data_IF_851630661622
#
_entry.id   IF_851630661622
#
_cell.length_a   1.000
_cell.length_b   1.000
_cell.length_c   1.000
_cell.angle_alpha   90.00
_cell.angle_beta   90.00
_cell.angle_gamma   90.00
#
_symmetry.space_group_name_H-M   'P 1'
#
loop_
_entity.id
_entity.type
_entity.pdbx_description
1 polymer ?
#
# COMPACT_ATOMS: atom_id res chain seq x y z
N UNK A 1 -41.03 44.86 -32.35
CA UNK A 1 -41.07 43.79 -31.30
C UNK A 1 -39.19 43.66 -31.18
N UNK A 2 -39.33 44.21 -29.42
CA UNK A 2 -37.77 43.97 -29.16
C UNK A 2 -37.81 42.25 -28.66
N UNK A 3 -36.53 41.62 -29.56
CA UNK A 3 -36.37 40.34 -28.85
C UNK A 3 -35.48 40.27 -27.62
N UNK A 4 -35.92 39.86 -26.45
CA UNK A 4 -35.27 39.71 -25.41
C UNK A 4 -34.55 37.97 -25.73
N UNK A 5 -32.78 38.20 -25.83
CA UNK A 5 -32.16 36.95 -25.50
C UNK A 5 -31.89 36.52 -24.31
N UNK A 6 -32.70 35.61 -23.84
CA UNK A 6 -32.71 34.38 -22.54
C UNK A 6 -30.79 33.94 -22.55
N UNK A 7 -30.01 34.46 -22.02
CA UNK A 7 -28.64 33.61 -21.91
C UNK A 7 -28.96 32.51 -20.89
N UNK A 8 -29.47 31.81 -21.22
CA UNK A 8 -29.18 29.96 -20.22
C UNK A 8 -28.10 29.85 -19.77
N UNK A 9 -27.51 30.42 -18.44
CA UNK A 9 -26.44 29.72 -17.67
C UNK A 9 -26.36 28.62 -17.79
N UNK A 10 -25.75 27.55 -18.61
CA UNK A 10 -26.10 25.99 -17.68
C UNK A 10 -24.67 25.80 -17.03
N UNK A 11 -24.92 25.57 -15.61
CA UNK A 11 -23.84 24.73 -14.68
C UNK A 11 -22.93 24.32 -15.55
N UNK A 12 -21.68 24.05 -15.92
CA UNK A 12 -20.83 23.46 -16.75
C UNK A 12 -21.01 22.08 -14.96
N UNK A 13 -21.64 20.93 -15.02
CA UNK A 13 -21.09 20.04 -14.59
C UNK A 13 -19.88 19.07 -14.73
N UNK A 14 -18.41 19.72 -14.05
CA UNK A 14 -17.69 18.59 -14.40
C UNK A 14 -17.71 17.05 -13.38
N UNK A 15 -18.13 16.57 -14.55
CA UNK A 15 -18.29 15.06 -13.96
C UNK A 15 -16.61 14.33 -13.82
N UNK A 16 -16.07 14.17 -12.48
CA UNK A 16 -14.97 13.45 -12.72
C UNK A 16 -15.62 11.49 -13.06
N UNK A 17 -14.51 12.06 -13.98
CA UNK A 17 -14.41 10.51 -14.24
C UNK A 17 -13.55 9.05 -13.28
N UNK A 18 -14.24 8.79 -12.64
CA UNK A 18 -13.98 7.83 -11.69
C UNK A 18 -13.18 6.86 -12.20
N UNK A 19 -11.93 6.93 -12.24
CA UNK A 19 -10.86 5.71 -12.76
C UNK A 19 -11.20 4.35 -12.37
N UNK A 20 -11.51 3.13 -12.93
CA UNK A 20 -11.55 2.28 -12.65
C UNK A 20 -10.21 1.51 -11.99
N UNK A 21 -10.05 1.42 -10.46
CA UNK A 21 -8.72 0.58 -10.40
C UNK A 21 -8.27 -0.44 -10.97
N UNK A 22 -7.07 -0.67 -11.14
CA UNK A 22 -6.95 -2.31 -11.95
C UNK A 22 -5.40 -2.54 -11.74
N UNK A 23 -4.83 -3.84 -11.61
CA UNK A 23 -3.78 -3.80 -12.63
C UNK A 23 -3.64 -4.20 -14.34
N UNK A 24 -2.22 -3.77 -14.39
CA UNK A 24 -1.94 -3.54 -15.84
C UNK A 24 -0.71 -5.03 -15.62
N UNK A 25 -1.01 -5.77 -16.64
CA UNK A 25 -0.07 -6.63 -17.16
C UNK A 25 -0.35 -7.48 -16.42
N UNK A 26 0.75 -8.97 -16.55
CA UNK A 26 0.59 -10.22 -15.37
C UNK A 26 1.95 -10.34 -14.39
N UNK A 27 1.82 -10.79 -13.46
CA UNK A 27 3.28 -11.50 -12.67
C UNK A 27 3.50 -12.48 -13.05
N UNK A 28 4.34 -12.49 -14.06
CA UNK A 28 5.34 -13.48 -14.13
C UNK A 28 6.52 -13.30 -14.11
N UNK A 29 7.06 -14.62 -13.81
CA UNK A 29 8.14 -14.54 -12.91
C UNK A 29 9.39 -15.39 -12.84
N UNK A 30 10.54 -15.28 -12.38
CA UNK A 30 11.33 -16.27 -12.40
C UNK A 30 11.59 -16.67 -10.64
N UNK A 31 11.32 -17.54 -10.06
CA UNK A 31 11.54 -18.16 -8.42
C UNK A 31 13.34 -17.88 -8.48
N UNK A 32 14.03 -17.41 -7.64
CA UNK A 32 15.54 -17.32 -7.26
C UNK A 32 15.58 -18.53 -6.14
N UNK A 33 16.99 -18.74 -6.81
CA UNK A 33 17.63 -20.53 -5.47
C UNK A 33 17.59 -19.62 -4.18
N UNK A 34 16.60 -18.94 -3.48
CA UNK A 34 16.85 -18.74 -1.94
C UNK A 34 15.84 -18.89 -1.23
N UNK A 35 14.93 -19.98 -1.82
CA UNK A 35 13.42 -20.33 -1.47
C UNK A 35 12.78 -19.50 -0.76
N UNK A 36 12.67 -18.25 -1.27
CA UNK A 36 11.56 -16.96 -1.34
C UNK A 36 11.38 -16.20 -2.76
N UNK A 37 12.49 -15.35 -2.75
CA UNK A 37 12.05 -14.22 -3.92
C UNK A 37 12.13 -14.91 -5.17
N UNK A 38 11.51 -13.93 -6.12
CA UNK A 38 10.85 -13.69 -7.45
C UNK A 38 11.52 -12.81 -7.94
N UNK A 39 12.02 -12.83 -8.76
CA UNK A 39 12.38 -11.87 -9.84
C UNK A 39 11.25 -11.81 -11.06
N UNK A 40 10.98 -10.46 -11.76
CA UNK A 40 9.62 -10.14 -12.46
C UNK A 40 10.31 -10.15 -13.71
N UNK A 41 9.85 -11.11 -14.62
CA UNK A 41 10.13 -11.45 -16.19
C UNK A 41 9.99 -9.81 -17.32
N UNK A 42 8.09 -9.61 -16.72
CA UNK A 42 8.16 -8.28 -17.19
C UNK A 42 7.61 -6.94 -16.57
N UNK A 43 7.48 -6.06 -16.79
CA UNK A 43 7.06 -4.60 -15.80
C UNK A 43 5.31 -5.29 -15.77
N UNK A 44 4.97 -4.38 -14.44
CA UNK A 44 3.88 -5.05 -13.47
C UNK A 44 3.34 -3.42 -13.12
N UNK A 45 1.97 -2.92 -12.88
CA UNK A 45 1.36 -2.11 -12.16
C UNK A 45 -0.16 -2.12 -11.94
N UNK A 46 0.10 -1.37 -10.94
CA UNK A 46 -1.56 -1.37 -10.51
C UNK A 46 -2.09 0.75 -10.26
N UNK A 47 -3.33 0.80 -11.35
CA UNK A 47 -3.85 2.25 -10.92
C UNK A 47 -4.67 2.01 -9.21
N UNK A 48 -4.71 2.53 -8.71
CA UNK A 48 -5.21 2.94 -8.01
C UNK A 48 -6.75 3.74 -7.66
N UNK A 49 -7.72 3.90 -6.91
CA UNK A 49 -9.02 4.65 -7.30
C UNK A 49 -9.03 5.77 -7.72
N UNK A 50 -7.70 6.85 -7.22
CA UNK A 50 -7.77 8.00 -7.13
C UNK A 50 -6.76 8.57 -8.56
N UNK A 51 -6.82 7.46 -9.83
CA UNK A 51 -6.06 7.14 -11.29
C UNK A 51 -4.57 6.69 -11.03
N UNK A 52 -3.66 7.20 -9.56
CA UNK A 52 -2.84 6.92 -9.38
C UNK A 52 -1.75 5.89 -9.98
N UNK A 53 -0.49 5.82 -11.10
CA UNK A 53 0.45 4.88 -11.50
C UNK A 53 0.94 3.95 -10.43
N UNK A 54 1.16 2.83 -10.35
CA UNK A 54 2.08 2.35 -8.72
C UNK A 54 2.75 1.52 -10.09
N UNK A 55 4.46 1.81 -10.49
CA UNK A 55 5.09 1.11 -11.25
C UNK A 55 5.97 0.32 -10.78
N UNK A 56 6.22 -1.19 -10.88
CA UNK A 56 7.06 -2.19 -11.03
C UNK A 56 7.69 -2.65 -11.97
N UNK A 57 9.37 -2.06 -11.88
CA UNK A 57 9.92 -2.38 -12.92
C UNK A 57 10.75 -4.05 -13.60
N UNK A 58 10.24 -4.13 -14.54
CA UNK A 58 11.14 -5.49 -14.75
C UNK A 58 12.59 -5.79 -14.22
N UNK A 59 12.77 -7.03 -13.71
CA UNK A 59 13.82 -7.24 -13.40
C UNK A 59 13.66 -7.06 -11.66
N UNK A 60 12.52 -6.65 -11.18
CA UNK A 60 12.31 -5.82 -10.01
C UNK A 60 12.49 -7.49 -8.83
N UNK A 61 12.81 -7.73 -8.02
CA UNK A 61 13.11 -8.94 -7.14
C UNK A 61 12.31 -8.81 -5.77
N UNK A 62 11.19 -9.55 -5.67
CA UNK A 62 10.24 -9.28 -4.40
C UNK A 62 10.91 -10.49 -3.51
N UNK A 63 10.40 -10.45 -2.63
CA UNK A 63 9.79 -12.12 -1.52
C UNK A 63 9.26 -12.10 -0.75
N UNK A 64 7.86 -11.41 -1.01
CA UNK A 64 6.36 -11.36 -0.66
C UNK A 64 6.48 -11.06 0.70
N UNK A 65 7.23 -10.70 1.39
CA UNK A 65 7.43 -10.10 2.85
C UNK A 65 6.76 -8.87 3.33
N UNK A 66 6.28 -8.38 2.49
CA UNK A 66 5.22 -7.24 2.55
C UNK A 66 4.67 -7.10 4.48
N UNK A 67 4.22 -8.42 4.42
CA UNK A 67 3.28 -8.61 5.58
C UNK A 67 4.47 -9.70 6.57
N UNK A 68 4.16 -8.54 7.97
CA UNK A 68 5.05 -9.20 9.32
C UNK A 68 5.02 -10.81 9.32
N UNK A 69 5.91 -11.84 9.22
CA UNK A 69 5.65 -12.81 9.61
C UNK A 69 4.68 -13.62 10.56
N UNK A 70 4.84 -12.58 11.57
CA UNK A 70 4.17 -12.78 13.10
C UNK A 70 2.98 -12.83 12.51
N UNK A 71 2.39 -12.20 11.30
CA UNK A 71 0.67 -12.27 11.42
C UNK A 71 0.33 -13.42 9.85
N UNK A 72 1.63 -14.15 9.49
CA UNK A 72 0.87 -15.25 8.47
C UNK A 72 -0.12 -15.81 8.60
N UNK A 73 -0.30 -16.46 10.00
CA UNK A 73 -1.00 -17.49 10.33
C UNK A 73 -2.96 -16.39 10.37
N UNK A 74 -2.89 -15.73 10.34
CA UNK A 74 -4.15 -14.39 10.49
C UNK A 74 -4.25 -14.07 8.61
N UNK A 75 -3.36 -13.71 7.91
CA UNK A 75 -3.52 -13.40 7.13
C UNK A 75 -3.54 -14.05 5.74
N UNK A 76 -2.25 -15.65 5.80
CA UNK A 76 -1.66 -16.06 4.69
C UNK A 76 -0.26 -15.91 4.60
N UNK A 77 0.26 -16.73 4.86
CA UNK A 77 1.33 -16.67 4.26
C UNK A 77 2.50 -15.66 2.80
N UNK A 78 3.40 -15.81 2.23
CA UNK A 78 4.14 -15.20 1.08
C UNK A 78 3.25 -15.63 -0.19
N UNK A 79 2.96 -14.66 -0.97
CA UNK A 79 2.21 -15.09 -2.65
C UNK A 79 0.88 -15.75 -2.28
N UNK A 80 0.53 -16.09 -1.21
CA UNK A 80 -1.06 -16.62 -0.72
C UNK A 80 -2.60 -15.91 -1.59
N UNK A 81 -3.30 -16.88 -1.98
CA UNK A 81 -4.52 -16.06 -2.12
C UNK A 81 -4.37 -15.20 -3.34
N UNK A 82 -5.53 -13.90 -2.95
CA UNK A 82 -6.04 -12.52 -3.85
C UNK A 82 -5.15 -11.46 -3.76
N UNK A 83 -4.49 -11.66 -2.92
CA UNK A 83 -3.54 -10.67 -2.66
C UNK A 83 -1.84 -10.57 -3.60
N UNK A 84 -2.14 -11.88 -3.35
CA UNK A 84 0.13 -12.04 -4.19
C UNK A 84 -0.17 -11.00 -5.78
N UNK A 85 -1.05 -10.47 -6.61
CA UNK A 85 -0.61 -9.34 -6.79
C UNK A 85 -0.41 -7.56 -6.39
N UNK A 86 -1.04 -7.35 -5.26
CA UNK A 86 -0.91 -6.59 -4.48
C UNK A 86 0.68 -6.32 -3.58
N UNK A 87 0.94 -7.77 -3.45
CA UNK A 87 2.19 -7.51 -2.46
C UNK A 87 3.34 -7.38 -3.76
N UNK A 88 3.31 -7.71 -4.83
CA UNK A 88 4.50 -7.16 -5.78
C UNK A 88 4.59 -5.71 -5.80
N UNK A 89 3.34 -5.06 -5.76
CA UNK A 89 3.26 -3.42 -5.73
C UNK A 89 3.95 -3.04 -4.36
N UNK A 90 3.69 -3.49 -3.50
CA UNK A 90 3.74 -3.03 -2.27
C UNK A 90 5.41 -3.26 -1.90
N UNK A 91 5.73 -4.43 -1.79
CA UNK A 91 7.41 -4.93 -1.94
C UNK A 91 7.88 -3.64 -2.66
N UNK A 92 8.01 -3.69 -3.82
CA UNK A 92 8.68 -2.87 -4.54
C UNK A 92 8.38 -1.15 -3.64
N UNK A 93 7.24 -0.84 -3.39
CA UNK A 93 7.27 0.73 -3.01
C UNK A 93 7.50 0.62 -2.03
N UNK A 94 7.49 -0.57 -0.65
CA UNK A 94 8.38 -0.15 0.50
C UNK A 94 9.65 -0.43 0.47
N UNK A 95 10.02 -0.94 -0.78
CA UNK A 95 11.98 -0.96 -0.43
C UNK A 95 12.25 0.72 -1.30
N UNK A 96 11.72 0.72 -2.51
CA UNK A 96 12.10 1.92 -3.26
C UNK A 96 12.04 3.52 -2.02
N UNK A 97 11.00 3.46 -1.53
CA UNK A 97 10.58 4.60 -0.65
C UNK A 97 10.38 5.74 -1.38
N UNK A 98 9.79 6.05 -2.02
CA UNK A 98 9.68 7.50 -3.38
C UNK A 98 8.47 7.85 -2.55
N UNK A 99 7.43 6.93 -2.48
CA UNK A 99 5.87 7.50 -2.03
C UNK A 99 5.74 7.58 -0.38
N UNK A 100 5.23 8.28 -0.24
CA UNK A 100 5.08 8.35 2.21
C UNK A 100 4.81 7.11 1.95
N UNK A 101 4.96 6.22 3.59
CA UNK A 101 4.48 4.97 3.91
C UNK A 101 3.02 4.55 4.04
N UNK A 102 2.14 6.08 4.22
CA UNK A 102 1.24 5.77 4.66
C UNK A 102 0.58 5.27 3.06
N UNK A 103 0.84 5.90 2.19
CA UNK A 103 -0.05 6.00 0.78
C UNK A 103 0.50 4.60 0.00
N UNK A 104 1.51 3.81 0.43
CA UNK A 104 2.06 2.51 0.02
C UNK A 104 1.27 1.75 0.49
N UNK A 105 1.15 1.62 1.84
CA UNK A 105 0.07 0.64 2.86
C UNK A 105 -1.46 1.47 2.45
N UNK A 106 -1.96 2.04 2.07
CA UNK A 106 -3.10 2.25 1.75
C UNK A 106 -3.70 1.74 0.49
N UNK A 107 -2.55 1.95 -0.43
CA UNK A 107 -2.33 2.01 -2.03
C UNK A 107 -2.50 -0.09 -1.92
N UNK A 108 -1.52 -0.48 -1.35
CA UNK A 108 -1.95 -2.32 -0.93
C UNK A 108 -3.15 -2.64 -0.49
N UNK A 109 -3.84 -1.80 0.19
CA UNK A 109 -5.51 -2.18 0.84
C UNK A 109 -6.10 -2.13 -0.59
N UNK A 110 -6.35 -1.13 -0.88
CA UNK A 110 -6.73 -1.28 -2.55
C UNK A 110 -6.67 -2.12 -3.37
N UNK A 111 -5.04 -2.59 -3.43
CA UNK A 111 -4.81 -3.73 -4.83
C UNK A 111 -5.32 -4.66 -4.17
N UNK A 112 -5.87 -4.95 -2.41
CA UNK A 112 -6.05 -6.57 -2.17
C UNK A 112 -7.66 -6.47 -2.75
N UNK A 113 -8.44 -4.94 -2.72
CA UNK A 113 -9.67 -5.25 -2.71
C UNK A 113 -10.10 -5.54 -4.36
N UNK A 114 -9.07 -4.71 -5.39
CA UNK A 114 -9.30 -4.77 -6.52
C UNK A 114 -8.64 -6.68 -6.70
N UNK A 115 -7.64 -7.13 -6.69
CA UNK A 115 -6.95 -8.72 -6.62
C UNK A 115 -8.79 -9.97 -6.08
N UNK A 116 -9.72 -9.17 -5.77
CA UNK A 116 -10.72 -9.94 -5.24
C UNK A 116 -10.30 -10.04 -3.72
N UNK A 117 -9.86 -10.05 -3.02
CA UNK A 117 -9.41 -9.94 -1.37
C UNK A 117 -11.16 -9.83 -1.00
N UNK A 118 -11.48 -10.15 -0.06
CA UNK A 118 -12.73 -9.51 0.60
C UNK A 118 -12.19 -8.05 1.81
N UNK A 119 -13.44 -7.28 1.88
CA UNK A 119 -13.30 -6.36 2.46
C UNK A 119 -12.45 -6.47 4.00
N UNK A 120 -13.32 -7.20 4.75
CA UNK A 120 -12.66 -7.57 5.97
C UNK A 120 -11.19 -8.33 5.69
N UNK A 121 -10.88 -8.84 5.16
CA UNK A 121 -9.49 -9.77 5.21
C UNK A 121 -8.47 -8.17 4.62
N UNK A 122 -8.95 -7.88 3.71
CA UNK A 122 -8.34 -6.84 3.50
C UNK A 122 -8.01 -5.12 4.45
N UNK A 123 -8.95 -5.52 5.43
CA UNK A 123 -8.92 -4.11 6.61
C UNK A 123 -7.67 -4.88 7.65
N UNK A 124 -7.85 -6.30 7.64
CA UNK A 124 -6.77 -6.95 8.64
C UNK A 124 -5.56 -7.13 8.11
N UNK A 125 -5.36 -7.14 6.74
CA UNK A 125 -3.99 -7.09 5.96
C UNK A 125 -3.41 -5.58 6.02
N UNK A 126 -4.45 -4.61 5.83
CA UNK A 126 -3.80 -3.25 6.06
C UNK A 126 -3.45 -2.98 7.78
N UNK A 127 -3.97 -3.41 8.67
CA UNK A 127 -3.70 -3.28 9.76
C UNK A 127 -2.63 -3.91 10.45
N UNK A 128 -1.86 -5.15 9.65
CA UNK A 128 -0.99 -5.83 10.08
C UNK A 128 -0.19 -5.03 9.43
N UNK A 129 0.03 -4.59 8.08
CA UNK A 129 1.61 -3.79 7.36
C UNK A 129 1.34 -2.36 8.16
N UNK A 130 0.21 -2.03 8.50
CA UNK A 130 0.48 -0.47 9.71
C UNK A 130 0.49 -0.56 10.28
N UNK A 131 1.01 -1.93 11.34
CA UNK A 131 1.21 -2.21 12.83
C UNK A 131 2.62 -3.21 12.42
N UNK A 132 2.89 -3.45 11.89
CA UNK A 132 4.68 -4.23 11.47
C UNK A 132 5.67 -4.05 10.11
N UNK A 133 4.57 -2.85 9.56
CA UNK A 133 5.56 -2.25 7.91
C UNK A 133 6.53 -1.65 8.12
N UNK A 134 7.98 -1.35 7.93
CA UNK A 134 8.63 -0.37 7.68
C UNK A 134 7.86 1.22 7.86
N UNK A 135 8.13 1.99 8.20
CA UNK A 135 8.00 3.42 7.92
C UNK A 135 9.25 4.30 7.50
N UNK A 136 8.79 5.27 7.01
CA UNK A 136 10.12 6.12 6.37
C UNK A 136 9.91 7.64 6.44
N UNK A 137 10.78 8.50 7.06
CA UNK A 137 10.03 10.08 6.46
C UNK A 137 11.58 10.43 5.62
N UNK A 138 11.09 11.24 4.17
CA UNK A 138 12.06 11.80 3.44
C UNK A 138 12.28 13.13 3.94
N UNK A 139 13.99 13.60 3.71
CA UNK A 139 13.94 14.79 4.19
C UNK A 139 15.15 15.47 2.96
N UNK A 140 14.58 16.47 1.91
CA UNK A 140 15.51 16.89 1.32
C UNK A 140 15.77 17.95 1.85
N UNK A 141 17.53 18.06 1.67
CA UNK A 141 18.70 19.15 2.15
C UNK A 141 19.08 19.48 0.91
N UNK A 142 19.33 21.29 1.88
CA UNK A 142 19.16 22.56 1.35
C UNK A 142 20.02 22.97 -0.35
N UNK A 143 19.78 21.44 -0.94
CA UNK A 143 20.34 22.09 -2.36
C UNK A 143 19.46 21.11 -3.43
N UNK A 144 18.80 20.63 -2.97
CA UNK A 144 17.76 19.65 -3.98
C UNK A 144 18.85 18.41 -4.35
N UNK A 145 19.92 18.02 -3.72
CA UNK A 145 21.00 16.61 -4.11
C UNK A 145 20.85 16.08 -3.77
N UNK A 146 20.95 15.95 -2.32
CA UNK A 146 20.39 14.76 -0.97
C UNK A 146 19.18 14.53 -0.59
N UNK A 147 18.74 12.90 -0.82
CA UNK A 147 17.35 12.64 -0.22
C UNK A 147 17.92 11.91 1.30
N UNK A 148 17.79 12.36 2.23
CA UNK A 148 18.03 10.92 3.40
C UNK A 148 16.28 11.02 3.90
N UNK A 149 16.53 9.63 3.92
CA UNK A 149 15.65 8.77 4.44
C UNK A 149 15.87 8.42 5.98
N UNK A 150 14.99 8.45 7.00
CA UNK A 150 14.75 8.10 7.92
C UNK A 150 14.21 6.95 8.18
N UNK A 151 14.23 5.81 8.30
CA UNK A 151 13.82 4.47 8.76
C UNK A 151 12.89 4.21 9.63
N UNK A 152 11.84 4.01 10.11
CA UNK A 152 11.42 3.01 11.46
C UNK A 152 10.99 1.81 11.36
N UNK A 153 11.22 0.86 12.08
CA UNK A 153 10.09 -0.10 12.28
C UNK A 153 9.11 0.60 13.38
N UNK A 154 8.23 -0.70 13.08
CA UNK A 154 7.19 -0.70 13.85
C UNK A 154 6.44 -1.72 14.42
N UNK A 155 6.10 -2.10 16.14
CA UNK A 155 5.78 -3.56 15.70
C UNK A 155 4.93 -3.50 17.03
N UNK A 156 3.74 -4.67 17.12
CA UNK A 156 3.15 -4.82 18.33
C UNK A 156 3.00 -5.96 18.11
N UNK A 157 1.93 -6.50 19.80
CA UNK A 157 2.30 -8.11 20.17
C UNK A 157 1.01 -8.34 19.82
N UNK A 158 1.43 -9.94 19.61
CA UNK A 158 0.33 -10.32 18.51
C UNK A 158 -0.80 -10.80 19.40
N UNK A 159 -0.97 -10.50 20.60
CA UNK A 159 -2.36 -10.80 21.26
C UNK A 159 -3.10 -9.23 20.97
N UNK A 160 -2.32 -8.22 20.83
CA UNK A 160 -2.86 -6.64 20.18
C UNK A 160 -3.05 -7.27 18.59
N UNK A 161 -2.98 -7.61 18.01
CA UNK A 161 -3.50 -7.87 16.36
C UNK A 161 -4.19 -9.23 16.64
N UNK A 162 -4.37 -10.29 17.58
CA UNK A 162 -5.45 -10.85 17.19
C UNK A 162 -6.80 -9.86 18.54
N UNK A 163 -6.96 -8.87 19.20
CA UNK A 163 -7.87 -8.85 19.37
C UNK A 163 -7.91 -7.24 18.45
N UNK A 164 -7.17 -6.82 17.54
CA UNK A 164 -7.46 -5.40 16.58
C UNK A 164 -8.38 -6.76 15.23
N UNK A 165 -7.66 -7.48 15.37
CA UNK A 165 -8.63 -8.78 14.02
C UNK A 165 -9.66 -8.89 14.59
N UNK A 166 -10.25 -9.58 15.56
CA UNK A 166 -11.65 -10.40 16.12
C UNK A 166 -12.45 -8.88 16.11
N UNK A 167 -12.26 -7.77 16.58
CA UNK A 167 -12.88 -5.90 16.27
C UNK A 167 -13.08 -5.67 14.61
N UNK A 168 -11.82 -6.04 14.03
CA UNK A 168 -12.54 -5.91 12.59
C UNK A 168 -13.12 -6.63 11.73
N UNK A 169 -13.51 -7.61 11.97
CA UNK A 169 -14.19 -8.79 11.87
C UNK A 169 -15.84 -8.93 12.66
N UNK A 170 -15.79 -8.49 13.78
CA UNK A 170 -17.23 -8.23 14.07
C UNK A 170 -17.71 -6.77 13.92
N UNK A 171 -17.12 -5.50 13.30
CA UNK A 171 -17.60 -4.08 13.68
C UNK A 171 -17.07 -3.78 12.09
N UNK A 172 -16.68 -4.53 11.10
CA UNK A 172 -16.05 -3.61 10.22
C UNK A 172 -16.09 -2.09 10.02
N UNK A 173 -14.60 -2.08 10.62
CA UNK A 173 -14.88 -0.36 11.14
C UNK A 173 -14.02 -0.01 10.06
N UNK A 174 -14.23 1.98 9.62
CA UNK A 174 -13.29 2.58 9.01
C UNK A 174 -12.25 1.96 8.96
N UNK A 175 -11.14 2.43 8.17
CA UNK A 175 -9.91 2.65 8.02
C UNK A 175 -9.11 3.85 9.10
N UNK A 176 -9.59 4.66 8.99
CA UNK A 176 -9.62 6.36 10.29
C UNK A 176 -9.93 5.43 11.44
N UNK A 177 -10.68 4.22 11.46
CA UNK A 177 -11.06 3.78 13.21
C UNK A 177 -10.02 2.83 13.45
N UNK A 178 -9.62 2.18 12.07
CA UNK A 178 -8.19 1.15 12.23
C UNK A 178 -6.85 2.25 12.70
N UNK A 179 -6.43 2.73 12.33
CA UNK A 179 -5.79 4.00 11.85
C UNK A 179 -5.65 4.52 13.81
N UNK A 180 -6.75 4.78 14.21
CA UNK A 180 -6.38 5.78 15.08
C UNK A 180 -6.59 4.50 16.71
N UNK A 181 -6.79 3.39 16.47
CA UNK A 181 -6.81 2.35 17.79
C UNK A 181 -5.12 1.50 17.10
N UNK A 182 -4.49 1.56 15.73
CA UNK A 182 -3.27 0.92 16.29
C UNK A 182 -2.19 1.98 16.40
N UNK A 183 -2.53 3.03 16.70
CA UNK A 183 -1.57 4.30 17.18
C UNK A 183 -1.44 4.16 18.51
N UNK A 184 -2.40 3.63 19.46
CA UNK A 184 -2.21 3.18 20.56
C UNK A 184 -1.53 2.27 21.25
N UNK A 185 -1.12 1.38 20.56
CA UNK A 185 -0.56 -0.01 20.28
C UNK A 185 0.95 -0.18 19.71
N UNK A 186 0.92 0.17 18.62
CA UNK A 186 1.92 0.29 17.83
C UNK A 186 2.95 0.84 18.76
N UNK A 187 4.30 0.35 18.80
CA UNK A 187 5.44 0.91 19.17
C UNK A 187 6.70 0.75 18.40
N UNK A 188 7.05 2.10 18.12
CA UNK A 188 8.25 2.80 17.49
C UNK A 188 9.70 1.80 17.99
N UNK A 189 10.05 0.37 17.42
CA UNK A 189 11.12 -0.42 18.16
C UNK A 189 12.62 0.33 17.53
N UNK A 190 12.98 1.22 16.48
CA UNK A 190 14.02 1.14 16.14
C UNK A 190 14.47 2.23 15.02
N UNK A 191 15.38 3.30 15.20
CA UNK A 191 15.25 4.19 13.54
C UNK A 191 16.54 4.50 13.24
N UNK A 192 16.91 4.39 11.94
CA UNK A 192 17.89 3.88 11.28
C UNK A 192 17.90 5.42 10.35
N UNK A 193 18.99 5.90 9.73
CA UNK A 193 19.03 7.34 9.04
C UNK A 193 20.31 6.76 7.63
N UNK A 194 19.15 6.85 6.66
CA UNK A 194 20.31 6.70 5.25
C UNK A 194 20.24 7.92 4.49
N UNK A 195 21.39 8.02 4.17
CA UNK A 195 21.92 9.01 3.17
C UNK A 195 21.91 8.21 1.90
N UNK A 196 21.17 8.64 0.86
CA UNK A 196 21.32 8.35 -0.36
C UNK A 196 21.62 9.59 -1.85
N UNK A 197 22.93 9.20 -1.88
CA UNK A 197 23.75 9.47 -2.66
C UNK A 197 22.81 9.77 -4.22
N UNK A 198 22.63 10.78 -5.22
CA UNK A 198 22.16 10.88 -6.76
C UNK A 198 22.89 9.82 -7.39
#
# INVERSE_FOLDING_TARGET
MKLILLLLFFPLVLSSQQTIDKFIGDVTVQWLNDGRSMKLKREFSYIDPDGKLWKVPKNTVVNGASIPQAFWTIIGGPYEGKYRNASVVHDYHCDKKIEKWQDVHLMFYHACLTGGTSITKAKIMYAAVYAGGPRWDTTIIKNGKEKIITTSTVSTSSNEMKIVTDWIESTNPSLEEINKRLDTVVIETEKHDMQTAN
#
